data_IF_309853688104
#
_entry.id   IF_309853688104
#
_cell.length_a   1.000
_cell.length_b   1.000
_cell.length_c   1.000
_cell.angle_alpha   90.00
_cell.angle_beta   90.00
_cell.angle_gamma   90.00
#
_symmetry.space_group_name_H-M   'P 1'
#
loop_
_entity.id
_entity.type
_entity.pdbx_description
1 polymer ?
#
# COMPACT_ATOMS: atom_id res chain seq x y z
N UNK A 1 -5.84 35.36 10.87
CA UNK A 1 -7.09 34.31 11.17
C UNK A 1 -6.70 33.39 11.12
N UNK A 2 -7.61 32.32 11.98
CA UNK A 2 -7.44 30.64 12.03
C UNK A 2 -8.12 30.25 11.56
N UNK A 3 -7.66 29.37 10.47
CA UNK A 3 -8.53 28.13 9.74
C UNK A 3 -8.33 26.65 10.62
N UNK A 4 -9.38 26.20 10.62
CA UNK A 4 -9.29 24.63 11.18
C UNK A 4 -10.29 23.85 10.64
N UNK A 5 -9.89 22.69 10.10
CA UNK A 5 -10.90 21.63 9.19
C UNK A 5 -10.13 20.51 9.64
N UNK A 6 -11.33 19.50 9.92
CA UNK A 6 -11.35 17.94 10.25
C UNK A 6 -12.74 17.00 9.50
N UNK A 7 -12.18 16.04 9.40
CA UNK A 7 -12.76 14.71 8.94
C UNK A 7 -12.50 13.37 9.18
N UNK A 8 -13.20 12.60 9.72
CA UNK A 8 -13.28 11.18 10.23
C UNK A 8 -13.80 10.46 9.12
N UNK A 9 -13.83 9.45 8.69
CA UNK A 9 -14.21 8.38 7.86
C UNK A 9 -14.16 7.28 8.33
N UNK A 10 -15.25 6.48 8.68
CA UNK A 10 -15.16 4.73 9.55
C UNK A 10 -15.48 4.24 8.08
N UNK A 11 -15.38 3.55 7.43
CA UNK A 11 -15.58 2.42 6.35
C UNK A 11 -16.06 0.84 6.69
N UNK A 12 -16.70 0.10 6.42
CA UNK A 12 -16.94 -0.88 6.72
C UNK A 12 -17.07 -1.99 5.66
N UNK A 13 -16.76 -2.77 4.78
CA UNK A 13 -16.88 -3.13 3.69
C UNK A 13 -17.00 -4.69 3.78
N UNK A 14 -17.72 -5.35 3.62
CA UNK A 14 -17.87 -6.95 3.63
C UNK A 14 -18.54 -7.15 2.06
N UNK A 15 -18.30 -7.87 1.07
CA UNK A 15 -18.44 -8.68 0.00
C UNK A 15 -18.13 -9.87 -0.10
N UNK A 16 -19.78 -10.65 -0.78
CA UNK A 16 -19.73 -11.73 -0.59
C UNK A 16 -20.55 -12.26 -2.10
N UNK A 17 -19.38 -13.34 -2.80
CA UNK A 17 -19.64 -13.86 -3.55
C UNK A 17 -20.29 -15.20 -3.62
N UNK A 18 -21.44 -15.49 -4.36
CA UNK A 18 -21.99 -16.81 -3.95
C UNK A 18 -21.71 -18.18 -4.83
N UNK A 19 -21.22 -17.44 -6.52
CA UNK A 19 -21.06 -18.90 -7.12
C UNK A 19 -19.40 -18.71 -7.44
N UNK A 20 -18.43 -18.63 -6.47
CA UNK A 20 -17.28 -18.09 -6.36
C UNK A 20 -15.88 -19.19 -6.99
N UNK A 21 -16.58 -20.36 -7.36
CA UNK A 21 -16.06 -21.76 -8.02
C UNK A 21 -15.23 -22.72 -6.93
N UNK A 22 -14.84 -21.69 -5.77
CA UNK A 22 -14.18 -22.39 -4.81
C UNK A 22 -14.55 -21.62 -3.59
N UNK A 23 -14.80 -23.08 -2.21
CA UNK A 23 -14.54 -22.57 -0.91
C UNK A 23 -14.15 -21.67 -0.47
N UNK A 24 -12.94 -21.39 -0.83
CA UNK A 24 -12.14 -20.20 -0.43
C UNK A 24 -12.48 -18.93 -0.75
N UNK A 25 -12.65 -18.66 -2.09
CA UNK A 25 -13.37 -17.52 -2.91
C UNK A 25 -14.91 -17.29 -2.78
N UNK A 26 -15.40 -18.00 -2.30
CA UNK A 26 -16.90 -17.72 -1.50
C UNK A 26 -16.99 -17.44 0.01
N UNK A 27 -16.08 -17.45 0.61
CA UNK A 27 -15.83 -16.56 1.64
C UNK A 27 -15.89 -15.06 1.70
N UNK A 28 -15.89 -14.71 2.63
CA UNK A 28 -16.66 -12.77 2.33
C UNK A 28 -15.55 -12.40 2.82
N UNK A 29 -14.68 -11.18 1.45
CA UNK A 29 -14.27 -10.48 1.88
C UNK A 29 -14.47 -8.77 2.34
N UNK A 30 -13.59 -9.07 3.74
CA UNK A 30 -13.95 -7.96 4.83
C UNK A 30 -12.62 -7.02 5.18
N UNK A 31 -12.89 -5.89 5.18
CA UNK A 31 -12.11 -4.73 5.21
C UNK A 31 -13.26 -3.72 6.42
N UNK A 32 -12.10 -3.13 7.10
CA UNK A 32 -12.71 -2.04 8.17
C UNK A 32 -11.63 -1.24 8.25
N UNK A 33 -11.96 0.37 7.90
CA UNK A 33 -10.82 1.50 8.19
C UNK A 33 -11.95 2.44 8.63
N UNK A 34 -10.71 3.42 9.35
CA UNK A 34 -10.91 4.55 9.99
C UNK A 34 -10.02 5.61 9.66
N UNK A 35 -10.04 6.65 8.99
CA UNK A 35 -9.74 7.49 8.52
C UNK A 35 -9.89 8.65 8.99
N UNK A 36 -8.59 9.75 9.21
CA UNK A 36 -9.15 10.60 9.10
C UNK A 36 -8.02 12.38 9.26
N UNK A 37 -8.64 12.93 8.87
CA UNK A 37 -8.04 14.53 8.27
C UNK A 37 -7.89 15.71 9.22
N UNK A 38 -6.97 16.42 9.62
CA UNK A 38 -6.66 17.79 10.42
C UNK A 38 -6.10 18.67 9.44
N UNK A 39 -6.94 19.61 9.10
CA UNK A 39 -6.07 20.58 8.68
C UNK A 39 -6.01 21.88 9.55
N UNK A 40 -5.08 22.64 9.56
CA UNK A 40 -5.06 24.35 9.97
C UNK A 40 -4.14 24.98 9.35
N UNK A 41 -4.74 26.02 9.02
CA UNK A 41 -4.26 26.88 8.10
C UNK A 41 -4.15 28.51 8.93
N UNK A 42 -3.16 29.23 8.99
CA UNK A 42 -2.84 30.78 9.72
C UNK A 42 -2.55 31.67 8.41
N UNK A 43 -3.63 32.59 8.44
CA UNK A 43 -3.30 33.80 8.04
C UNK A 43 -3.10 33.48 6.11
N UNK A 44 -3.94 32.46 5.60
CA UNK A 44 -3.34 32.14 4.48
C UNK A 44 -2.13 31.98 4.27
N UNK A 45 -0.92 32.10 4.94
CA UNK A 45 0.87 32.07 5.08
C UNK A 45 1.05 30.33 5.06
N UNK A 46 0.31 29.89 6.61
CA UNK A 46 0.92 28.57 6.71
C UNK A 46 -0.15 27.69 6.81
N UNK A 47 0.52 26.60 5.89
CA UNK A 47 -0.79 25.60 6.24
C UNK A 47 -0.21 23.93 6.68
N UNK A 48 -0.80 23.35 7.43
CA UNK A 48 -0.42 22.20 8.15
C UNK A 48 -1.53 21.25 7.98
N UNK A 49 -1.00 20.24 7.57
CA UNK A 49 -2.13 18.84 7.30
C UNK A 49 -1.94 17.60 7.98
N UNK A 50 -2.37 16.74 8.61
CA UNK A 50 -2.22 15.79 8.76
C UNK A 50 -3.10 14.67 8.87
N UNK A 51 -3.05 13.46 8.07
CA UNK A 51 -3.61 12.64 7.65
C UNK A 51 -3.79 10.99 8.29
N UNK A 52 -4.18 10.10 8.91
CA UNK A 52 -3.87 8.70 8.89
C UNK A 52 -5.20 8.01 8.29
N UNK A 53 -4.16 6.48 8.12
CA UNK A 53 -5.62 5.42 7.92
C UNK A 53 -5.61 4.67 9.23
N UNK A 54 -6.47 3.45 10.03
CA UNK A 54 -6.19 2.59 10.35
C UNK A 54 -7.18 1.82 9.82
N UNK A 55 -6.17 0.77 9.06
CA UNK A 55 -6.80 -0.69 8.32
C UNK A 55 -6.69 -1.53 8.60
N UNK A 56 -7.71 -2.50 8.69
CA UNK A 56 -7.79 -4.05 8.73
C UNK A 56 -8.47 -4.70 7.59
N UNK A 57 -7.24 -5.79 7.29
CA UNK A 57 -7.53 -6.74 6.13
C UNK A 57 -7.67 -7.98 6.56
N UNK A 58 -8.67 -8.61 6.06
CA UNK A 58 -8.56 -10.45 6.49
C UNK A 58 -7.78 -11.24 5.74
N UNK A 59 -7.02 -10.51 4.78
CA UNK A 59 -5.95 -11.19 3.72
C UNK A 59 -4.59 -11.69 4.73
N UNK A 60 -4.53 -11.02 5.80
CA UNK A 60 -3.70 -11.33 6.78
C UNK A 60 -3.89 -11.93 8.14
N UNK A 61 -2.65 -12.52 8.77
CA UNK A 61 -3.80 -13.42 9.89
C UNK A 61 -3.94 -12.49 11.14
N UNK A 62 -4.31 -12.55 12.40
CA UNK A 62 -5.27 -12.17 12.80
C UNK A 62 -3.95 -10.81 13.72
N UNK A 63 -3.11 -11.63 14.30
CA UNK A 63 -2.08 -10.62 13.99
C UNK A 63 -1.46 -9.56 13.65
N UNK A 64 -1.16 -9.17 12.38
CA UNK A 64 -0.99 -8.56 11.36
C UNK A 64 -1.89 -7.82 10.46
N UNK A 65 -3.06 -8.09 10.95
CA UNK A 65 -4.59 -7.64 10.06
C UNK A 65 -4.25 -6.09 10.19
N UNK A 66 -3.94 -5.35 11.29
CA UNK A 66 -4.05 -3.95 11.23
C UNK A 66 -2.77 -3.51 10.82
N UNK A 67 -2.97 -2.15 10.02
CA UNK A 67 -2.46 -1.20 9.87
C UNK A 67 -2.26 0.46 9.89
N UNK A 68 -1.44 0.93 10.63
CA UNK A 68 -1.30 2.32 10.76
C UNK A 68 -0.85 2.87 10.12
N UNK A 69 -1.44 4.04 9.33
CA UNK A 69 -0.83 4.74 7.81
C UNK A 69 -0.45 6.56 8.27
N UNK A 70 0.05 6.90 8.73
CA UNK A 70 0.07 7.96 9.10
C UNK A 70 0.86 9.01 8.17
N UNK A 71 0.18 10.35 7.63
CA UNK A 71 0.94 11.14 7.28
C UNK A 71 0.84 12.44 7.51
N UNK A 72 1.68 13.58 6.92
CA UNK A 72 1.67 15.28 7.37
C UNK A 72 2.30 15.64 6.06
N UNK A 73 1.80 16.87 5.88
CA UNK A 73 2.38 17.77 5.18
C UNK A 73 2.25 19.41 5.68
N UNK A 74 2.77 20.13 5.13
CA UNK A 74 3.37 21.62 6.01
C UNK A 74 3.14 22.45 4.62
N UNK A 75 3.22 23.68 4.27
CA UNK A 75 3.16 24.49 3.44
C UNK A 75 3.09 25.77 4.06
N UNK A 76 4.16 26.85 3.01
CA UNK A 76 4.44 28.01 3.12
C UNK A 76 4.17 28.49 1.91
N UNK A 77 3.27 29.49 2.03
CA UNK A 77 2.90 30.80 1.05
C UNK A 77 3.75 32.28 1.32
N UNK A 78 4.61 31.77 0.59
CA UNK A 78 5.75 32.93 0.91
C UNK A 78 5.64 34.47 0.39
N UNK A 79 4.91 34.23 -1.08
CA UNK A 79 4.30 35.32 -1.66
C UNK A 79 3.46 36.41 -0.73
N UNK A 80 2.30 35.68 0.57
CA UNK A 80 2.20 35.99 1.19
C UNK A 80 2.46 37.18 2.96
N UNK A 81 3.38 36.67 2.72
CA UNK A 81 4.55 37.56 3.40
C UNK A 81 4.41 39.12 3.12
N UNK A 82 4.74 40.14 3.97
CA UNK A 82 4.62 41.21 4.06
C UNK A 82 6.56 41.89 3.41
N UNK A 83 7.01 41.02 3.48
CA UNK A 83 8.75 41.23 3.21
C UNK A 83 8.60 40.82 1.32
N UNK A 84 7.69 40.17 1.13
CA UNK A 84 7.73 39.48 -0.80
C UNK A 84 7.01 40.90 -1.48
N UNK A 85 6.55 42.33 -0.58
CA UNK A 85 5.15 42.73 -1.77
C UNK A 85 6.28 43.62 -2.73
N UNK A 86 7.36 43.47 -2.85
CA UNK A 86 8.26 44.24 -3.87
C UNK A 86 8.45 43.22 -4.51
N UNK A 87 8.46 42.18 -4.57
CA UNK A 87 8.62 40.84 -5.70
C UNK A 87 7.27 40.47 -6.31
N UNK A 88 6.87 40.92 -5.86
CA UNK A 88 4.99 41.10 -6.39
C UNK A 88 5.28 40.83 -8.01
N UNK A 89 5.11 42.01 -8.75
CA UNK A 89 4.98 42.50 -9.89
C UNK A 89 6.22 41.36 -10.65
N UNK A 90 6.66 40.45 -10.40
CA UNK A 90 7.78 39.75 -11.19
C UNK A 90 7.05 38.32 -10.69
N UNK A 91 7.30 38.01 -9.32
CA UNK A 91 6.87 36.64 -8.63
C UNK A 91 5.59 36.98 -8.16
N UNK A 92 4.70 36.96 -8.56
CA UNK A 92 3.02 37.17 -7.95
C UNK A 92 2.71 35.97 -6.77
N UNK A 93 3.11 34.89 -7.01
CA UNK A 93 3.07 33.72 -6.46
C UNK A 93 4.10 32.73 -5.92
N UNK A 94 4.41 32.74 -4.69
CA UNK A 94 5.38 31.73 -4.33
C UNK A 94 5.10 31.13 -3.31
N UNK A 95 4.86 29.30 -3.59
CA UNK A 95 4.30 28.30 -2.37
C UNK A 95 5.56 27.48 -2.12
N UNK A 96 6.16 26.74 -0.87
CA UNK A 96 6.84 26.04 -0.64
C UNK A 96 6.13 24.82 0.00
N UNK A 97 5.90 24.12 -0.99
CA UNK A 97 5.36 22.32 0.34
C UNK A 97 6.22 21.33 0.52
N UNK A 98 6.01 20.52 1.49
CA UNK A 98 6.50 19.41 2.46
C UNK A 98 5.78 18.37 2.48
N UNK A 99 6.15 17.32 2.04
CA UNK A 99 5.04 15.90 2.82
C UNK A 99 5.72 14.66 2.99
N UNK A 100 5.40 13.79 3.58
CA UNK A 100 5.79 12.87 4.34
C UNK A 100 4.75 12.01 4.78
N UNK A 101 4.17 10.30 4.26
CA UNK A 101 3.70 9.64 4.52
C UNK A 101 3.87 8.43 4.64
N UNK A 102 3.39 7.30 5.01
CA UNK A 102 3.45 6.02 4.79
C UNK A 102 1.88 5.46 4.24
N UNK A 103 2.01 5.18 3.46
CA UNK A 103 0.78 3.95 2.73
C UNK A 103 1.08 2.69 2.71
N UNK A 104 0.04 2.23 3.06
CA UNK A 104 -0.29 0.71 3.32
C UNK A 104 -1.04 0.28 1.63
N UNK A 105 -0.41 -1.26 1.82
CA UNK A 105 -1.01 -1.98 0.49
C UNK A 105 -1.28 -3.26 0.45
N UNK A 106 -2.68 -3.48 1.16
CA UNK A 106 -3.09 -5.12 1.13
C UNK A 106 -2.91 -6.00 -0.27
N UNK A 107 -3.19 -5.32 -1.43
CA UNK A 107 -3.45 -6.25 -2.62
C UNK A 107 -1.80 -6.91 -2.75
N UNK A 108 -1.33 -7.48 -2.32
CA UNK A 108 -0.43 -8.52 -2.22
C UNK A 108 -0.39 -9.76 -2.80
N UNK A 109 0.39 -9.84 -4.25
CA UNK A 109 -0.69 -11.45 -4.61
C UNK A 109 -1.85 -11.21 -5.06
N UNK A 110 -1.84 -13.03 -5.64
CA UNK A 110 -3.24 -12.84 -6.53
C UNK A 110 -4.03 -13.82 -5.29
N UNK A 111 -3.25 -14.33 -4.32
CA UNK A 111 -4.14 -15.21 -3.34
C UNK A 111 -5.29 -14.35 -2.30
N UNK A 112 -6.30 -15.11 -1.93
CA UNK A 112 -6.88 -14.95 -0.23
C UNK A 112 -6.03 -15.90 0.70
N UNK A 113 -6.02 -14.85 2.02
CA UNK A 113 -5.51 -15.76 3.05
C UNK A 113 -3.93 -16.82 2.95
N UNK A 114 -3.48 -15.50 2.71
CA UNK A 114 -1.70 -15.46 2.11
C UNK A 114 -0.83 -16.93 3.32
N UNK A 115 -1.66 -16.42 5.14
CA UNK A 115 -1.03 -16.72 5.94
C UNK A 115 -1.47 -18.38 5.96
N UNK A 116 -2.47 -19.23 5.62
CA UNK A 116 -2.81 -20.48 5.50
C UNK A 116 -2.12 -21.25 4.58
N UNK A 117 -2.01 -22.32 4.94
CA UNK A 117 -1.61 -23.79 3.58
C UNK A 117 -2.65 -23.68 2.88
N UNK A 118 -2.20 -24.24 1.27
CA UNK A 118 -2.78 -24.30 0.47
C UNK A 118 -2.29 -26.23 -0.08
N UNK A 119 -3.23 -26.88 -0.28
CA UNK A 119 -3.08 -27.97 -0.26
C UNK A 119 -3.93 -28.99 -1.66
N UNK A 120 -3.60 -29.11 -2.30
CA UNK A 120 -4.13 -30.02 -3.45
C UNK A 120 -4.73 -31.62 -3.20
N UNK A 121 -5.64 -31.74 -2.70
CA UNK A 121 -5.98 -32.93 -2.64
C UNK A 121 -6.23 -34.22 -3.75
N UNK A 122 -6.12 -33.32 -5.01
CA UNK A 122 -6.89 -34.13 -5.94
C UNK A 122 -5.36 -33.95 -7.45
N UNK A 123 -4.42 -33.63 -7.25
CA UNK A 123 -3.32 -33.61 -8.26
C UNK A 123 -3.31 -34.95 -9.05
N UNK A 124 -3.68 -34.78 -10.26
CA UNK A 124 -3.49 -35.79 -11.05
C UNK A 124 -1.66 -36.43 -11.27
N UNK A 125 -1.08 -34.75 -11.95
CA UNK A 125 0.27 -34.81 -11.80
C UNK A 125 1.31 -35.69 -10.82
N UNK A 126 0.80 -36.19 -9.64
CA UNK A 126 1.27 -36.88 -8.52
C UNK A 126 0.35 -38.35 -7.85
N UNK A 127 -0.24 -38.08 -9.17
CA UNK A 127 -1.24 -39.53 -8.89
C UNK A 127 -0.44 -40.77 -8.91
N UNK A 128 -1.07 -42.03 -8.71
CA UNK A 128 -0.78 -43.50 -8.92
C UNK A 128 -1.81 -44.29 -10.15
N UNK A 129 -1.13 -44.94 -11.11
CA UNK A 129 -2.31 -45.70 -11.36
C UNK A 129 -1.96 -47.42 -10.73
N UNK A 130 -3.01 -47.81 -10.58
CA UNK A 130 -3.09 -49.01 -9.83
C UNK A 130 -4.03 -50.24 -10.53
N UNK A 131 -4.24 -51.50 -10.41
CA UNK A 131 -4.83 -52.51 -10.76
C UNK A 131 -3.78 -53.08 -11.82
N UNK A 132 -4.64 -54.08 -11.97
CA UNK A 132 -3.26 -55.32 -12.61
C UNK A 132 -2.88 -54.80 -14.17
N UNK A 133 -3.65 -54.11 -14.53
CA UNK A 133 -2.96 -53.31 -16.31
C UNK A 133 -3.08 -51.44 -15.64
N UNK A 134 -2.46 -51.43 -14.77
CA UNK A 134 -2.27 -49.69 -14.28
C UNK A 134 -3.47 -48.64 -15.28
N UNK A 135 -4.62 -49.57 -14.90
CA UNK A 135 -5.90 -49.03 -15.79
C UNK A 135 -6.58 -47.99 -15.14
N UNK A 136 -6.00 -48.28 -13.08
CA UNK A 136 -7.30 -47.15 -12.46
C UNK A 136 -6.14 -46.01 -11.68
N UNK A 137 -6.43 -44.78 -12.24
CA UNK A 137 -5.95 -43.46 -11.65
C UNK A 137 -6.23 -43.39 -10.44
N UNK A 138 -6.07 -42.61 -9.76
CA UNK A 138 -5.72 -41.81 -7.76
C UNK A 138 -4.90 -40.99 -7.96
N UNK A 139 -5.93 -39.88 -8.01
CA UNK A 139 -4.99 -38.52 -7.71
C UNK A 139 -4.16 -38.71 -6.75
N UNK A 140 -3.09 -37.87 -6.59
CA UNK A 140 -2.18 -37.79 -5.57
C UNK A 140 -2.26 -36.59 -4.81
N UNK A 141 -1.43 -36.09 -3.71
CA UNK A 141 -1.19 -34.79 -3.17
C UNK A 141 -0.36 -34.11 -3.43
N UNK A 142 -0.70 -32.57 -3.57
CA UNK A 142 0.26 -31.40 -3.61
C UNK A 142 0.36 -30.37 -2.78
N UNK A 143 1.68 -29.37 -2.46
CA UNK A 143 1.35 -28.64 -1.71
C UNK A 143 1.28 -27.22 -2.88
N UNK A 144 0.18 -26.80 -2.54
CA UNK A 144 0.56 -25.28 -3.62
C UNK A 144 1.07 -24.15 -2.85
N UNK A 145 0.82 -24.21 -1.35
CA UNK A 145 1.19 -22.97 -0.02
C UNK A 145 1.58 -23.31 1.11
N UNK A 146 2.63 -23.24 1.32
CA UNK A 146 2.99 -22.98 2.92
C UNK A 146 2.36 -21.80 3.58
N UNK A 147 1.77 -22.29 4.75
CA UNK A 147 1.79 -21.00 5.70
C UNK A 147 2.90 -20.29 5.85
N UNK A 148 2.32 -18.99 6.26
CA UNK A 148 3.02 -17.96 7.26
C UNK A 148 2.58 -17.10 7.27
N UNK A 149 2.22 -17.25 8.74
CA UNK A 149 1.27 -16.00 10.05
C UNK A 149 1.67 -14.70 9.53
N UNK A 150 3.36 -14.38 9.04
CA UNK A 150 4.05 -13.02 9.24
C UNK A 150 4.20 -12.36 8.03
N UNK A 151 3.30 -12.94 7.14
CA UNK A 151 2.78 -12.12 5.85
C UNK A 151 2.00 -11.23 6.42
N UNK A 152 2.54 -9.74 6.01
CA UNK A 152 1.76 -8.14 6.34
C UNK A 152 1.91 -7.61 5.62
N UNK A 153 1.10 -6.14 5.71
CA UNK A 153 1.40 -5.27 4.45
C UNK A 153 2.50 -4.69 4.16
N UNK A 154 2.55 -4.46 2.64
CA UNK A 154 3.15 -3.65 2.03
C UNK A 154 3.53 -2.07 2.63
N UNK A 155 4.31 -2.08 2.77
CA UNK A 155 4.61 -0.08 3.22
C UNK A 155 5.55 0.79 1.95
N UNK A 156 4.82 1.73 1.89
CA UNK A 156 5.67 2.77 0.99
C UNK A 156 5.50 3.73 2.21
N UNK A 157 6.99 4.51 2.20
CA UNK A 157 7.28 5.94 2.52
C UNK A 157 7.62 6.59 1.35
N UNK A 158 6.40 7.97 1.73
CA UNK A 158 6.44 9.14 0.20
C UNK A 158 7.09 10.16 1.34
N UNK A 159 8.30 11.22 0.33
CA UNK A 159 8.29 11.86 0.77
C UNK A 159 8.70 12.86 -0.68
N UNK A 160 7.41 13.93 -0.35
CA UNK A 160 7.63 15.14 -1.66
C UNK A 160 8.08 16.06 -1.00
N UNK A 161 9.02 17.29 -1.95
CA UNK A 161 9.20 18.40 -2.17
C UNK A 161 8.62 19.66 -3.14
N UNK A 162 8.03 20.29 -2.79
CA UNK A 162 7.15 20.96 -3.89
C UNK A 162 7.73 22.49 -3.75
N UNK A 163 7.60 23.16 -4.98
CA UNK A 163 7.99 24.48 -5.29
C UNK A 163 7.20 24.79 -6.48
N UNK A 164 6.13 25.69 -6.10
CA UNK A 164 5.29 26.34 -6.78
C UNK A 164 5.31 27.81 -6.80
N UNK A 165 5.58 28.35 -7.97
CA UNK A 165 5.42 29.91 -8.54
C UNK A 165 4.86 30.32 -9.54
N UNK A 166 4.51 31.59 -9.37
CA UNK A 166 3.38 32.22 -11.23
C UNK A 166 4.56 33.69 -11.37
N UNK A 167 5.10 33.83 -12.72
CA UNK A 167 5.86 34.54 -13.05
C UNK A 167 4.75 35.61 -14.09
N UNK A 168 4.78 37.04 -13.60
CA UNK A 168 3.73 38.16 -14.60
C UNK A 168 2.49 37.73 -14.55
N UNK A 169 1.80 36.58 -13.52
CA UNK A 169 0.27 36.43 -13.55
C UNK A 169 0.08 35.49 -14.10
N UNK A 170 0.86 34.82 -14.88
CA UNK A 170 0.64 33.78 -16.39
C UNK A 170 1.29 33.09 -16.55
N UNK A 171 2.63 32.75 -15.94
CA UNK A 171 3.27 31.40 -16.18
C UNK A 171 3.35 31.00 -14.73
N UNK A 172 2.34 29.78 -14.74
CA UNK A 172 2.29 28.92 -13.47
C UNK A 172 4.00 27.90 -13.88
N UNK A 173 4.49 27.57 -13.04
CA UNK A 173 6.02 26.49 -12.77
C UNK A 173 5.54 25.80 -11.48
N UNK A 174 5.77 24.15 -11.58
CA UNK A 174 5.35 23.62 -10.28
C UNK A 174 6.78 22.66 -10.55
N UNK A 175 7.62 22.41 -9.55
CA UNK A 175 8.81 22.03 -9.35
C UNK A 175 8.46 20.38 -8.15
N UNK A 176 8.71 19.62 -8.49
CA UNK A 176 8.58 18.37 -7.25
C UNK A 176 9.50 17.51 -7.20
N UNK A 177 10.60 17.33 -5.91
CA UNK A 177 11.60 16.09 -5.63
C UNK A 177 10.90 15.05 -5.44
N UNK A 178 10.63 14.18 -5.27
CA UNK A 178 9.98 12.83 -4.93
C UNK A 178 10.62 11.99 -4.35
N UNK A 179 10.95 11.36 -3.48
CA UNK A 179 10.71 9.78 -2.78
C UNK A 179 10.12 9.17 -2.61
N UNK A 180 10.37 7.67 -2.67
CA UNK A 180 9.59 5.95 -2.53
C UNK A 180 10.71 5.40 -1.89
N UNK A 181 10.33 4.90 -0.85
CA UNK A 181 11.02 3.45 0.14
C UNK A 181 9.96 2.74 -0.23
N UNK A 182 9.37 1.40 -0.89
CA UNK A 182 9.11 0.22 -0.56
C UNK A 182 9.63 -0.80 0.57
N UNK A 183 8.95 -1.38 1.46
CA UNK A 183 9.15 -2.11 2.30
C UNK A 183 8.54 -3.41 2.80
N UNK A 184 8.45 -4.74 3.00
CA UNK A 184 7.81 -5.47 3.00
C UNK A 184 7.58 -6.27 1.73
N UNK A 185 7.86 -6.01 0.65
CA UNK A 185 7.40 -6.37 -0.40
C UNK A 185 7.18 -7.80 -0.58
N UNK A 186 5.75 -7.99 -0.78
CA UNK A 186 6.12 -10.57 -0.64
C UNK A 186 6.62 -10.84 -1.94
N UNK A 187 7.66 -11.52 -2.02
CA UNK A 187 8.25 -12.52 -2.89
C UNK A 187 8.62 -13.75 -2.33
N UNK A 188 8.69 -14.80 -3.25
CA UNK A 188 9.12 -16.07 -2.86
C UNK A 188 10.28 -15.77 -2.35
N UNK A 189 10.87 -16.88 -1.27
CA UNK A 189 12.40 -17.08 -0.72
C UNK A 189 12.83 -18.22 -1.56
N UNK A 190 14.09 -17.46 -2.58
CA UNK A 190 14.41 -18.06 -3.50
C UNK A 190 15.91 -18.01 -3.22
N UNK A 191 16.15 -17.74 -2.19
CA UNK A 191 17.65 -18.39 -0.97
C UNK A 191 17.47 -19.76 -0.33
N UNK A 192 16.28 -20.52 -0.39
CA UNK A 192 15.95 -21.70 0.32
C UNK A 192 16.36 -22.69 -0.88
N UNK A 193 17.50 -23.57 -0.89
CA UNK A 193 18.15 -24.45 -1.42
C UNK A 193 16.71 -25.58 -1.88
N UNK A 194 16.78 -26.16 -3.17
CA UNK A 194 16.23 -27.23 -3.90
C UNK A 194 16.54 -28.48 -2.52
N UNK A 195 17.56 -28.65 -2.31
CA UNK A 195 18.42 -29.80 -1.80
C UNK A 195 16.68 -29.81 -0.30
N UNK A 196 16.27 -29.16 -0.07
CA UNK A 196 15.52 -29.12 1.35
C UNK A 196 14.17 -29.94 0.76
N UNK A 197 14.07 -30.19 -0.27
CA UNK A 197 12.77 -30.83 -0.74
C UNK A 197 11.46 -29.93 -0.36
N UNK A 198 11.19 -29.08 -0.50
CA UNK A 198 10.07 -28.28 -0.56
C UNK A 198 9.47 -28.28 -1.81
N UNK A 199 8.10 -28.48 -1.99
CA UNK A 199 7.26 -28.71 -3.29
C UNK A 199 7.02 -27.58 -3.93
N UNK A 200 7.17 -26.21 -3.00
CA UNK A 200 7.30 -25.16 -3.49
C UNK A 200 8.21 -23.88 -2.49
N UNK A 201 8.57 -23.39 -3.46
CA UNK A 201 9.07 -21.74 -2.61
C UNK A 201 7.93 -20.97 -1.25
N UNK A 202 8.63 -20.72 -0.59
CA UNK A 202 7.52 -19.95 0.56
C UNK A 202 7.90 -18.82 0.13
N UNK A 203 6.52 -18.04 0.55
CA UNK A 203 6.60 -16.44 0.10
C UNK A 203 7.25 -15.96 1.48
N UNK A 204 7.47 -14.49 1.67
CA UNK A 204 7.51 -13.79 2.62
C UNK A 204 7.57 -12.33 2.44
N UNK A 205 7.76 -11.20 3.23
CA UNK A 205 7.43 -10.15 2.83
C UNK A 205 8.79 -9.51 3.47
N UNK A 206 9.96 -9.79 1.93
CA UNK A 206 11.52 -9.41 1.76
C UNK A 206 11.90 -8.23 1.32
N UNK A 207 11.10 -8.10 -0.14
CA UNK A 207 11.79 -7.48 -1.29
C UNK A 207 11.12 -5.61 -0.81
N UNK A 208 12.43 -5.07 -0.63
CA UNK A 208 12.72 -3.88 -0.73
C UNK A 208 12.49 -3.08 -2.00
N UNK A 209 12.03 -2.01 -2.73
CA UNK A 209 12.43 -1.30 -3.69
C UNK A 209 12.93 0.78 -2.88
N UNK A 210 13.42 1.21 -3.87
CA UNK A 210 13.56 2.77 -3.89
C UNK A 210 13.57 3.34 -5.23
N UNK A 211 12.83 4.69 -5.24
CA UNK A 211 12.83 5.02 -6.34
C UNK A 211 12.68 6.98 -5.94
N UNK A 212 13.12 7.75 -6.63
CA UNK A 212 13.16 9.11 -6.52
C UNK A 212 13.07 9.84 -7.46
N UNK A 213 12.51 10.99 -8.04
CA UNK A 213 12.14 11.70 -9.24
C UNK A 213 11.94 13.43 -9.02
N UNK A 214 12.41 13.87 -10.00
CA UNK A 214 12.11 15.15 -10.46
C UNK A 214 10.76 15.45 -11.24
N UNK A 215 9.77 16.23 -10.82
CA UNK A 215 8.60 16.50 -11.88
C UNK A 215 8.32 17.86 -12.11
N UNK A 216 8.41 18.25 -13.28
CA UNK A 216 8.53 19.92 -14.12
C UNK A 216 6.93 20.13 -14.63
N UNK A 217 5.89 20.90 -14.39
CA UNK A 217 5.11 21.16 -14.88
C UNK A 217 4.70 22.75 -14.98
#
# INVERSE_FOLDING_TARGET
KHGVGGLLVYQLRNNLQPNAGSLQASLPYRNVGLSGRFTYAYNNRYFAEFNFGYNGSERFHKSKRFGFFPSAGLAWVVSNESFWDPFKSVVSKLKLRASYGIVGNDAIGSGRFLYLSDINMNDSKYGANFGYNFDYHRDGISVKRYSDPEITWEKSAKTNFALEFTLFDDLNVTAEYYTERRKSILQQRASIPASMGLWVQPYANLGEAKGSGVDLS
#
